data_IF_694435634603
#
_entry.id   IF_694435634603
#
_cell.length_a   1.000
_cell.length_b   1.000
_cell.length_c   1.000
_cell.angle_alpha   90.00
_cell.angle_beta   90.00
_cell.angle_gamma   90.00
#
_symmetry.space_group_name_H-M   'P 1'
#
loop_
_entity.id
_entity.type
_entity.pdbx_description
1 polymer ?
#
# COMPACT_ATOMS: atom_id res chain seq x y z
N UNK A 1 2.40 -12.29 -3.09
CA UNK A 1 0.82 -11.32 -1.59
C UNK A 1 -0.04 -10.53 -2.09
N UNK A 2 -1.18 -10.09 -2.93
CA UNK A 2 -1.44 -9.16 -3.06
C UNK A 2 -1.57 -7.71 -2.28
N UNK A 3 -1.44 -6.68 -3.04
CA UNK A 3 -1.90 -5.12 -2.76
C UNK A 3 -2.92 -4.87 -3.64
N UNK A 4 -3.96 -4.40 -2.32
CA UNK A 4 -5.14 -3.32 -2.94
C UNK A 4 -4.81 -1.92 -2.92
N UNK A 5 -5.20 -0.63 -3.44
CA UNK A 5 -5.10 0.31 -3.85
C UNK A 5 -6.63 1.47 -3.77
N UNK A 6 -6.70 2.16 -2.75
CA UNK A 6 -7.92 2.75 -1.98
C UNK A 6 -8.00 3.79 -2.66
N UNK A 7 -8.93 4.69 -2.86
CA UNK A 7 -9.10 6.42 -3.18
C UNK A 7 -8.02 6.87 -3.44
N UNK A 8 -7.31 7.97 -3.38
CA UNK A 8 -5.99 8.40 -3.47
C UNK A 8 -4.68 7.40 -3.84
N UNK A 9 -4.42 6.52 -2.83
CA UNK A 9 -3.56 5.53 -3.08
C UNK A 9 -3.71 4.46 -4.61
N UNK A 10 -4.95 4.35 -4.69
CA UNK A 10 -5.41 3.78 -6.43
C UNK A 10 -4.97 4.70 -7.44
N UNK A 11 -5.43 5.67 -7.04
CA UNK A 11 -4.94 7.73 -7.97
C UNK A 11 -3.33 7.32 -8.39
N UNK A 12 -2.70 7.59 -6.99
CA UNK A 12 -1.79 7.56 -7.37
C UNK A 12 -0.62 6.18 -7.56
N UNK A 13 -1.28 4.94 -7.28
CA UNK A 13 -0.69 3.75 -7.78
C UNK A 13 -0.55 3.42 -9.02
N UNK A 14 -1.76 4.01 -9.93
CA UNK A 14 -2.23 3.72 -10.88
C UNK A 14 -3.02 2.65 -11.34
N UNK A 15 -2.96 1.55 -10.58
CA UNK A 15 -3.76 0.52 -10.21
C UNK A 15 -4.26 0.08 -9.08
N UNK A 16 -5.34 -0.58 -9.40
CA UNK A 16 -6.61 -1.02 -8.15
C UNK A 16 -5.79 -1.93 -7.21
N UNK A 17 -5.00 -3.16 -8.01
CA UNK A 17 -4.47 -3.88 -7.06
C UNK A 17 -2.80 -4.45 -8.04
N UNK A 18 -2.08 -4.87 -7.76
CA UNK A 18 -0.61 -5.30 -7.65
C UNK A 18 -0.36 -6.87 -6.94
N UNK A 19 0.67 -7.91 -7.60
CA UNK A 19 1.02 -8.46 -6.85
C UNK A 19 2.48 -8.57 -6.78
N UNK A 20 2.77 -8.69 -5.51
CA UNK A 20 4.04 -8.98 -4.93
C UNK A 20 4.83 -9.95 -4.50
N UNK A 21 5.98 -10.66 -5.17
CA UNK A 21 6.69 -11.29 -4.95
C UNK A 21 8.07 -11.32 -3.74
N UNK A 22 7.20 -11.21 -2.51
CA UNK A 22 8.43 -10.84 -1.57
C UNK A 22 8.32 -12.19 -0.83
N UNK A 23 9.83 -12.54 0.13
CA UNK A 23 9.78 -13.72 1.30
C UNK A 23 9.08 -13.46 2.08
N UNK A 24 8.66 -14.85 2.47
CA UNK A 24 7.84 -14.95 3.96
C UNK A 24 8.51 -14.67 5.19
N UNK A 25 7.56 -13.62 5.99
CA UNK A 25 8.11 -13.01 6.92
C UNK A 25 8.18 -11.71 6.30
N UNK A 26 8.59 -11.12 5.28
CA UNK A 26 8.88 -9.95 5.08
C UNK A 26 7.70 -8.85 5.97
N UNK A 27 8.57 -7.64 6.45
CA UNK A 27 7.77 -7.00 7.37
C UNK A 27 6.51 -6.44 6.55
N UNK A 28 5.24 -5.80 7.16
CA UNK A 28 4.70 -4.36 6.62
C UNK A 28 5.31 -3.23 6.39
N UNK A 29 6.60 -2.45 6.37
CA UNK A 29 7.54 -1.79 6.73
C UNK A 29 8.34 -2.28 4.76
N UNK A 30 8.93 -3.53 5.09
CA UNK A 30 9.34 -3.80 3.62
C UNK A 30 8.84 -4.17 2.41
N UNK A 31 7.34 -4.52 2.77
CA UNK A 31 6.49 -4.20 1.50
C UNK A 31 6.44 -3.26 1.41
N UNK A 32 6.42 -1.94 1.95
CA UNK A 32 6.26 -0.05 1.81
C UNK A 32 7.09 0.10 1.30
N UNK A 33 8.36 -0.62 1.18
CA UNK A 33 9.93 0.17 0.85
C UNK A 33 9.70 -0.74 -0.91
N UNK A 34 9.00 -1.74 -1.23
CA UNK A 34 9.03 -2.73 -2.00
C UNK A 34 8.35 -1.53 -3.27
N UNK A 35 6.94 -1.23 -2.48
CA UNK A 35 5.74 -0.27 -3.36
C UNK A 35 6.10 0.73 -3.97
N UNK A 36 6.79 1.64 -2.86
CA UNK A 36 7.60 2.88 -3.07
C UNK A 36 8.90 2.90 -4.25
N UNK A 37 9.41 1.64 -4.68
CA UNK A 37 10.74 1.10 -5.21
C UNK A 37 10.29 1.00 -6.94
N UNK A 38 9.08 0.55 -6.88
CA UNK A 38 8.23 0.43 -8.16
C UNK A 38 7.99 1.99 -9.22
N UNK A 39 8.61 1.88 -10.24
CA UNK A 39 8.86 2.88 -11.00
C UNK A 39 7.65 2.84 -11.67
N UNK A 40 6.56 4.44 -11.40
CA UNK A 40 5.45 4.48 -11.89
C UNK A 40 5.41 6.02 -12.84
N UNK A 41 4.22 5.90 -13.52
CA UNK A 41 4.02 7.30 -13.85
C UNK A 41 3.77 8.38 -13.29
N UNK A 42 3.96 9.90 -13.53
CA UNK A 42 2.81 10.66 -12.70
C UNK A 42 1.91 10.73 -12.32
N UNK A 43 1.40 10.75 -11.19
CA UNK A 43 0.04 10.95 -10.20
C UNK A 43 -1.22 11.64 -11.19
N UNK A 44 -2.62 11.91 -11.28
CA UNK A 44 -2.78 12.95 -12.17
C UNK A 44 -2.66 14.32 -11.28
N UNK A 45 -2.54 15.54 -12.11
CA UNK A 45 -3.33 16.91 -11.23
C UNK A 45 -3.57 16.59 -10.07
N UNK A 46 -3.13 17.23 -9.30
CA UNK A 46 -3.94 17.11 -7.62
C UNK A 46 -3.35 16.25 -6.53
N UNK A 47 -3.07 14.82 -7.68
CA UNK A 47 -2.86 13.56 -6.46
C UNK A 47 -1.77 13.89 -6.06
N UNK A 48 -1.02 14.01 -4.34
CA UNK A 48 -0.25 13.69 -3.92
C UNK A 48 0.62 12.08 -4.54
N UNK A 49 2.18 12.45 -4.24
CA UNK A 49 2.97 11.09 -4.45
C UNK A 49 2.65 9.81 -3.32
N UNK A 50 2.95 8.63 -4.04
CA UNK A 50 2.14 7.23 -3.02
C UNK A 50 3.18 7.38 -1.49
N UNK A 51 4.43 7.66 -2.14
CA UNK A 51 4.80 7.96 -0.43
C UNK A 51 4.25 8.95 0.36
N UNK A 52 3.83 10.04 -0.30
CA UNK A 52 3.04 10.95 0.93
C UNK A 52 1.65 10.15 1.31
N UNK A 53 0.89 9.62 0.82
CA UNK A 53 0.04 8.73 0.74
C UNK A 53 0.09 7.82 1.43
N UNK A 54 0.93 7.06 1.12
CA UNK A 54 1.26 5.78 2.34
C UNK A 54 1.61 6.14 3.55
N UNK A 55 2.51 7.07 3.99
CA UNK A 55 2.47 7.53 5.08
C UNK A 55 1.65 8.16 5.99
N UNK A 56 0.53 8.25 5.49
CA UNK A 56 -1.17 8.59 6.07
C UNK A 56 -1.79 7.71 6.07
N UNK A 57 -1.65 6.45 5.36
CA UNK A 57 -2.69 5.11 5.23
C UNK A 57 -2.22 4.43 6.09
N UNK A 58 -3.65 3.74 6.35
CA UNK A 58 -3.54 2.45 7.31
C UNK A 58 -4.01 1.57 6.55
N UNK A 59 -3.46 0.46 7.07
CA UNK A 59 -3.51 -1.44 5.93
C UNK A 59 -4.11 -2.15 6.94
N UNK A 60 -4.67 -2.58 6.48
CA UNK A 60 -5.09 -4.37 6.26
C UNK A 60 -4.23 -5.30 5.78
N UNK A 61 -4.70 -6.15 6.82
CA UNK A 61 -3.91 -7.69 6.76
C UNK A 61 -4.91 -8.47 6.36
N UNK A 62 -5.39 -9.06 5.45
CA UNK A 62 -6.88 -9.96 5.14
C UNK A 62 -7.73 -9.31 6.16
N UNK A 63 -8.12 -8.51 5.65
CA UNK A 63 -9.17 -7.38 6.50
C UNK A 63 -8.76 -7.16 7.93
N UNK A 64 -8.15 -7.27 8.24
CA UNK A 64 -7.31 -7.18 9.64
C UNK A 64 -6.60 -5.72 9.92
N UNK A 65 -6.91 -4.36 10.23
CA UNK A 65 -6.08 -3.50 11.03
C UNK A 65 -4.67 -4.04 11.36
N UNK A 66 -3.92 -3.66 10.62
CA UNK A 66 -2.15 -3.61 11.56
C UNK A 66 -1.41 -2.45 11.09
N UNK A 67 -1.53 -1.92 12.45
CA UNK A 67 -0.44 -0.33 12.87
C UNK A 67 1.12 -0.91 13.28
N UNK A 68 1.71 -2.07 13.56
CA UNK A 68 2.86 -2.19 14.12
C UNK A 68 3.43 -2.43 12.76
N UNK A 69 4.19 -1.76 12.02
CA UNK A 69 4.88 -1.95 10.93
C UNK A 69 6.08 -3.02 10.63
N UNK A 70 6.58 -3.14 11.82
CA UNK A 70 7.48 -4.51 11.98
C UNK A 70 6.60 -6.26 11.72
N UNK A 71 5.42 -6.07 11.53
CA UNK A 71 4.65 -7.18 11.80
C UNK A 71 5.39 -8.14 9.99
N UNK A 72 5.36 -9.27 10.45
CA UNK A 72 5.70 -10.19 9.79
C UNK A 72 3.84 -10.65 8.55
N UNK A 73 4.20 -10.66 7.33
CA UNK A 73 3.22 -10.87 6.41
C UNK A 73 3.77 -12.02 5.75
N UNK A 74 2.51 -12.82 5.43
CA UNK A 74 2.68 -14.14 4.70
C UNK A 74 2.71 -14.04 3.23
N UNK A 75 3.22 -14.45 2.83
CA UNK A 75 3.37 -14.98 1.07
C UNK A 75 2.32 -14.59 0.35
N UNK A 76 0.71 -15.44 0.94
CA UNK A 76 -0.14 -15.29 0.50
C UNK A 76 -1.38 -13.99 1.05
N UNK A 77 -0.87 -13.56 1.71
CA UNK A 77 -1.39 -12.41 2.07
C UNK A 77 -2.24 -11.34 1.14
N UNK A 78 -3.55 -10.78 1.83
CA UNK A 78 -3.60 -9.29 1.07
C UNK A 78 -3.57 -8.48 2.13
N UNK A 79 -3.14 -7.36 1.53
CA UNK A 79 -2.73 -6.49 1.96
C UNK A 79 -3.29 -5.15 1.04
N UNK A 80 -4.00 -4.14 2.01
CA UNK A 80 -5.39 -3.02 1.71
C UNK A 80 -4.21 -1.93 1.54
N UNK A 81 -4.43 -0.95 1.42
CA UNK A 81 -4.26 0.46 1.55
C UNK A 81 -4.51 1.31 1.53
N UNK A 82 -5.27 2.13 2.94
CA UNK A 82 -6.66 2.79 2.89
C UNK A 82 -5.87 3.79 3.28
N UNK A 83 -5.83 4.96 2.14
CA UNK A 83 -5.88 6.44 2.76
C UNK A 83 -6.95 7.36 3.51
N UNK A 84 -6.33 8.44 4.32
CA UNK A 84 -7.34 8.97 4.91
C UNK A 84 -8.45 9.25 4.23
N UNK A 85 -9.94 8.96 4.56
CA UNK A 85 -11.11 9.29 3.70
C UNK A 85 -10.73 11.26 3.58
N UNK A 86 -10.44 11.15 2.34
CA UNK A 86 -10.90 13.19 1.95
C UNK A 86 -12.62 13.56 2.39
N UNK A 87 -13.38 12.97 3.40
CA UNK A 87 -14.25 13.11 3.29
C UNK A 87 -14.69 14.24 4.12
N UNK A 88 -14.84 15.42 3.35
CA UNK A 88 -15.82 16.87 3.78
C UNK A 88 -16.82 16.86 3.50
#
# INVERSE_FOLDING_TARGET
>A
MLVRYFAAARAAAGVEEENHSLPEGTSLEGLIAALLAVERPEPPAGTPTLARIISRSSFLRNEVAVRDRSAALGADDVVDVLPPFAGG
#
